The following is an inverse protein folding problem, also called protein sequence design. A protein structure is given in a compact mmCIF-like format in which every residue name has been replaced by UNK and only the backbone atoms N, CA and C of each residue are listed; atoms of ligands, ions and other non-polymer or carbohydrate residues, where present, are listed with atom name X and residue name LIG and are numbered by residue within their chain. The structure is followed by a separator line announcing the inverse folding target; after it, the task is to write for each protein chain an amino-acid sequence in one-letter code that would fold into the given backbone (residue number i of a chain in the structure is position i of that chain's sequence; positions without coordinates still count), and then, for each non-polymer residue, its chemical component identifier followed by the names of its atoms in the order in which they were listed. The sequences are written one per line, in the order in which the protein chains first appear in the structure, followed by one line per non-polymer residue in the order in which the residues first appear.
data_IF_567866943114
#
_entry.id   IF_567866943114
#
_cell.length_a   1.000
_cell.length_b   1.000
_cell.length_c   1.000
_cell.angle_alpha   90.00
_cell.angle_beta   90.00
_cell.angle_gamma   90.00
#
_symmetry.space_group_name_H-M   'P 1'
#
loop_
_entity.id
_entity.type
_entity.pdbx_description
1 polymer ?
#
# COMPACT_ATOMS: atom_id res chain seq x y z
N UNK A 1 9.05 -13.96 -13.73
CA UNK A 1 9.97 -12.87 -13.95
C UNK A 1 10.80 -12.35 -12.59
N UNK A 2 11.99 -12.82 -12.30
CA UNK A 2 12.45 -12.67 -11.27
C UNK A 2 13.02 -10.77 -11.13
N UNK A 3 12.35 -10.38 -10.06
CA UNK A 3 12.82 -8.80 -9.93
C UNK A 3 13.66 -8.59 -8.70
N UNK A 4 14.91 -8.54 -8.90
CA UNK A 4 15.63 -7.77 -7.30
C UNK A 4 15.70 -6.27 -7.72
N UNK A 5 15.60 -5.87 -6.20
CA UNK A 5 15.56 -4.10 -6.46
C UNK A 5 16.60 -4.40 -5.34
N UNK A 6 17.73 -3.17 -5.14
CA UNK A 6 18.23 -2.56 -4.05
C UNK A 6 17.64 -1.19 -3.99
N UNK A 7 17.16 -0.77 -2.82
CA UNK A 7 16.88 0.71 -2.69
C UNK A 7 18.35 1.44 -1.45
N UNK A 8 19.62 1.57 -2.66
CA UNK A 8 19.97 2.62 -1.73
C UNK A 8 20.21 3.87 -1.94
N UNK A 9 19.61 4.52 -0.37
CA UNK A 9 19.07 5.76 0.07
C UNK A 9 20.20 6.47 0.40
N UNK A 10 20.81 7.47 -0.16
CA UNK A 10 21.83 8.75 0.09
C UNK A 10 21.55 9.25 1.25
N UNK A 11 22.29 9.79 2.39
CA UNK A 11 22.73 9.94 3.25
C UNK A 11 22.06 11.89 2.91
N UNK A 12 21.02 11.95 3.47
CA UNK A 12 20.40 13.78 3.17
C UNK A 12 20.86 14.03 4.74
N UNK A 13 22.06 14.86 4.28
CA UNK A 13 22.16 15.96 5.13
C UNK A 13 21.14 17.12 5.32
N UNK A 14 20.64 16.81 6.38
CA UNK A 14 19.89 18.39 6.89
C UNK A 14 19.99 19.21 7.66
N UNK A 15 20.54 20.48 6.73
CA UNK A 15 21.48 21.70 7.17
C UNK A 15 20.70 22.23 8.41
N UNK A 16 21.87 22.70 9.58
CA UNK A 16 20.93 24.03 10.42
C UNK A 16 20.16 23.86 11.45
N UNK A 17 19.09 22.91 11.36
CA UNK A 17 17.60 22.39 12.45
C UNK A 17 17.41 21.69 12.78
N UNK A 18 18.24 20.11 12.33
CA UNK A 18 18.14 18.84 13.49
C UNK A 18 19.48 18.35 13.24
N UNK A 19 20.51 18.28 14.37
CA UNK A 19 21.78 17.50 14.42
C UNK A 19 21.13 16.19 14.26
N UNK A 20 21.12 15.65 13.16
CA UNK A 20 20.73 13.73 13.05
C UNK A 20 21.06 13.53 12.10
N UNK A 21 22.31 12.57 11.73
CA UNK A 21 22.16 12.32 10.01
C UNK A 21 20.78 10.89 10.67
N UNK A 22 20.17 11.31 9.77
CA UNK A 22 18.89 10.28 9.11
C UNK A 22 19.95 9.19 8.66
N UNK A 23 20.09 7.99 9.50
CA UNK A 23 20.82 6.92 8.00
C UNK A 23 20.11 5.98 7.95
N UNK A 24 19.09 5.89 7.00
CA UNK A 24 18.58 4.79 6.12
C UNK A 24 19.43 3.73 5.19
N UNK A 25 19.12 2.29 6.05
CA UNK A 25 20.21 1.47 4.77
C UNK A 25 19.24 0.96 4.46
N UNK A 26 19.57 0.45 3.01
CA UNK A 26 18.86 0.67 2.15
C UNK A 26 18.24 -1.34 2.09
N UNK A 27 17.14 -1.35 1.86
CA UNK A 27 16.08 -2.61 1.75
C UNK A 27 16.35 -3.49 0.69
N UNK A 28 16.81 -4.61 0.83
CA UNK A 28 16.80 -5.12 0.11
C UNK A 28 15.63 -6.55 -0.33
N UNK A 29 14.66 -6.57 -1.17
CA UNK A 29 13.63 -7.77 -1.45
C UNK A 29 13.44 -8.22 -3.02
N UNK A 30 12.79 -8.95 -2.32
CA UNK A 30 12.69 -10.64 -3.67
C UNK A 30 11.44 -10.54 -3.91
N UNK A 31 10.95 -10.05 -5.80
CA UNK A 31 9.11 -10.55 -5.68
C UNK A 31 9.30 -12.06 -6.96
N UNK A 32 8.85 -12.70 -6.74
CA UNK A 32 8.54 -13.38 -7.68
C UNK A 32 6.98 -13.45 -7.92
N UNK A 33 6.80 -13.97 -9.30
CA UNK A 33 5.58 -13.95 -9.39
C UNK A 33 5.14 -15.21 -10.62
N UNK A 34 4.42 -16.12 -10.91
CA UNK A 34 4.45 -17.05 -11.07
C UNK A 34 2.99 -17.30 -11.81
N UNK A 35 2.95 -17.30 -13.04
CA UNK A 35 1.37 -17.19 -13.96
C UNK A 35 0.73 -18.59 -14.63
N UNK A 36 0.16 -19.30 -14.70
CA UNK A 36 -0.31 -20.77 -15.72
C UNK A 36 -1.59 -20.35 -16.13
N UNK A 37 -1.73 -19.66 -17.61
CA UNK A 37 -2.64 -19.32 -18.13
C UNK A 37 -3.18 -21.07 -19.23
N UNK A 38 -4.90 -20.98 -19.12
CA UNK A 38 -4.97 -22.02 -20.65
C UNK A 38 -6.32 -20.86 -21.00
N UNK A 39 -5.93 -21.08 -22.20
CA UNK A 39 -6.56 -20.06 -23.28
C UNK A 39 -7.90 -20.61 -24.20
N UNK A 40 -8.97 -20.58 -24.48
CA UNK A 40 -9.51 -20.67 -25.57
C UNK A 40 -9.42 -20.75 -26.78
N UNK A 41 -9.64 -21.58 -27.46
CA UNK A 41 -9.52 -20.86 -29.17
C UNK A 41 -10.83 -20.28 -29.15
N UNK A 42 -10.74 -19.25 -30.02
CA UNK A 42 -12.32 -18.06 -30.37
C UNK A 42 -13.52 -18.76 -31.07
N UNK A 43 -14.67 -18.51 -30.61
CA UNK A 43 -16.09 -19.01 -30.57
C UNK A 43 -16.92 -18.68 -29.97
N UNK A 44 -18.23 -19.16 -29.54
CA UNK A 44 -19.22 -18.83 -29.57
C UNK A 44 -19.33 -18.62 -27.85
N UNK A 45 -18.45 -19.68 -27.08
CA UNK A 45 -17.76 -19.28 -25.53
C UNK A 45 -16.38 -19.47 -25.86
N UNK A 46 -15.76 -18.26 -25.45
CA UNK A 46 -14.62 -18.69 -25.09
C UNK A 46 -14.59 -17.99 -23.64
N UNK A 47 -12.94 -18.42 -23.21
CA UNK A 47 -12.60 -18.59 -21.69
C UNK A 47 -11.22 -18.76 -21.63
N UNK A 48 -10.48 -17.55 -20.84
CA UNK A 48 -9.19 -17.92 -19.75
C UNK A 48 -9.57 -18.59 -18.43
N UNK A 49 -8.72 -19.00 -18.02
CA UNK A 49 -8.85 -19.64 -16.27
C UNK A 49 -7.17 -19.64 -16.28
N UNK A 50 -7.23 -19.70 -15.19
CA UNK A 50 -5.39 -19.28 -14.46
C UNK A 50 -5.43 -19.70 -12.93
N UNK A 51 -3.90 -19.66 -13.44
CA UNK A 51 -3.62 -19.68 -11.52
C UNK A 51 -2.40 -18.70 -11.41
N UNK A 52 -2.32 -18.14 -10.29
CA UNK A 52 -1.55 -16.99 -10.25
C UNK A 52 -0.97 -16.94 -8.56
N UNK A 53 0.44 -16.40 -8.76
CA UNK A 53 0.97 -16.33 -7.23
C UNK A 53 2.36 -15.36 -7.23
N UNK A 54 2.13 -14.79 -6.10
CA UNK A 54 2.95 -13.61 -6.01
C UNK A 54 3.60 -14.08 -4.80
N UNK A 55 5.23 -13.82 -4.21
CA UNK A 55 5.60 -13.82 -3.32
C UNK A 55 6.26 -12.42 -3.37
N UNK A 56 6.32 -11.60 -2.22
CA UNK A 56 7.26 -10.50 -1.46
C UNK A 56 8.20 -11.22 -0.58
N UNK A 57 9.45 -11.19 -0.22
CA UNK A 57 10.17 -11.38 1.00
C UNK A 57 11.37 -10.14 1.05
N UNK A 58 11.33 -9.57 1.98
CA UNK A 58 12.30 -8.99 2.48
C UNK A 58 13.31 -9.71 2.56
N UNK A 59 15.01 -9.56 3.07
CA UNK A 59 15.27 -10.59 3.06
C UNK A 59 16.15 -10.22 4.37
N UNK A 60 16.19 -10.98 5.39
CA UNK A 60 16.52 -11.06 6.83
C UNK A 60 18.56 -10.46 6.58
N UNK A 61 18.31 -9.23 7.16
CA UNK A 61 19.77 -8.50 7.52
C UNK A 61 19.32 -7.37 6.47
N UNK A 62 18.50 -7.61 5.55
CA UNK A 62 18.43 -6.03 4.50
C UNK A 62 17.72 -5.07 5.82
N UNK A 63 18.63 -4.60 6.23
CA UNK A 63 17.78 -3.85 7.59
C UNK A 63 17.75 -2.23 7.03
N UNK A 64 16.24 -2.02 7.22
CA UNK A 64 15.45 -0.92 7.38
C UNK A 64 15.81 -0.10 8.08
N UNK A 65 16.90 0.13 8.75
CA UNK A 65 17.12 0.96 10.09
C UNK A 65 17.03 2.87 9.44
N UNK A 66 15.74 2.53 10.12
CA UNK A 66 15.81 4.39 10.46
C UNK A 66 16.18 4.60 11.87
N UNK A 67 17.55 5.25 12.08
CA UNK A 67 18.22 5.76 13.14
C UNK A 67 18.09 7.28 13.08
N UNK A 68 17.28 7.71 14.12
CA UNK A 68 17.86 9.45 14.51
C UNK A 68 18.93 9.42 15.40
N UNK A 69 19.80 10.04 15.30
CA UNK A 69 20.81 10.04 16.56
C UNK A 69 20.53 11.93 16.59
N UNK A 70 20.20 12.41 18.31
CA UNK A 70 19.81 13.27 18.62
C UNK A 70 21.21 14.19 19.47
N UNK A 71 21.61 15.73 19.30
CA UNK A 71 22.19 16.23 20.62
C UNK A 71 21.77 16.12 21.84
N UNK A 72 22.52 16.25 23.28
CA UNK A 72 22.02 15.92 24.21
C UNK A 72 20.93 16.85 24.84
N UNK A 73 20.93 18.09 24.14
CA UNK A 73 20.33 19.69 24.52
C UNK A 73 18.40 19.45 23.69
N UNK A 74 19.06 18.68 22.20
CA UNK A 74 17.77 18.48 21.50
C UNK A 74 16.57 17.69 22.20
N UNK A 75 17.73 16.00 22.74
CA UNK A 75 16.94 15.26 23.26
C UNK A 75 16.30 15.69 25.09
N UNK A 76 17.03 16.23 26.02
CA UNK A 76 16.39 17.12 27.18
C UNK A 76 15.37 17.90 26.85
N UNK A 77 15.22 18.57 25.92
CA UNK A 77 14.78 19.69 25.23
C UNK A 77 12.82 18.56 25.14
N UNK A 78 13.14 17.72 24.27
CA UNK A 78 11.87 17.07 23.50
C UNK A 78 11.67 16.09 24.91
N UNK A 79 12.18 15.47 25.51
CA UNK A 79 12.00 14.93 27.21
C UNK A 79 11.36 15.72 28.19
N UNK A 80 11.69 16.53 28.18
CA UNK A 80 10.95 17.80 29.08
C UNK A 80 9.01 17.54 28.56
N UNK A 81 9.62 18.20 27.56
CA UNK A 81 8.25 18.56 26.61
C UNK A 81 7.25 17.10 26.40
N UNK A 82 7.80 16.47 25.94
CA UNK A 82 6.85 14.79 26.03
C UNK A 82 6.30 14.18 27.23
N UNK A 83 6.91 14.15 28.23
CA UNK A 83 7.57 13.13 29.41
C UNK A 83 6.81 14.11 30.58
N UNK A 84 6.83 15.26 30.50
CA UNK A 84 5.96 15.97 32.01
C UNK A 84 7.55 16.48 33.06
N UNK A 85 8.68 15.96 32.22
CA UNK A 85 9.86 16.19 33.25
C UNK A 85 10.14 17.08 33.59
N UNK A 86 11.13 17.90 34.41
CA UNK A 86 11.98 18.72 34.63
C UNK A 86 13.35 18.54 34.17
N UNK A 87 13.68 20.03 33.62
CA UNK A 87 15.68 19.83 33.39
C UNK A 87 15.81 19.39 34.34
N UNK A 88 16.94 18.80 34.42
CA UNK A 88 18.11 17.87 35.10
C UNK A 88 17.37 16.81 35.57
N UNK A 89 16.18 16.56 35.18
CA UNK A 89 15.67 14.70 36.02
C UNK A 89 16.11 14.15 34.82
N UNK A 90 16.74 14.46 33.80
CA UNK A 90 17.16 13.23 32.33
C UNK A 90 18.50 13.28 32.71
N UNK A 91 19.45 12.25 32.73
CA UNK A 91 20.79 11.24 32.60
C UNK A 91 21.07 10.49 31.64
N UNK A 92 21.21 11.07 30.22
CA UNK A 92 21.41 10.04 28.67
C UNK A 92 22.15 8.73 28.87
N UNK A 93 23.13 8.89 30.44
CA UNK A 93 23.70 7.62 30.57
C UNK A 93 23.13 6.50 31.19
N UNK A 94 21.93 7.14 31.83
CA UNK A 94 21.09 6.54 32.75
C UNK A 94 20.08 5.53 31.56
N UNK A 95 19.22 6.25 30.61
CA UNK A 95 18.11 5.92 29.95
C UNK A 95 18.51 5.06 28.72
N UNK A 96 19.97 5.17 28.18
CA UNK A 96 20.57 4.87 26.90
C UNK A 96 21.29 3.79 26.78
N UNK A 97 21.97 2.94 27.83
CA UNK A 97 22.56 1.79 27.52
C UNK A 97 21.39 0.58 27.21
N UNK A 98 22.35 -0.59 26.42
CA UNK A 98 23.10 -0.19 25.37
C UNK A 98 23.20 0.74 23.84
N UNK A 99 22.07 0.87 23.89
CA UNK A 99 21.96 1.24 22.44
C UNK A 99 22.52 3.12 22.01
N UNK A 100 23.06 3.24 23.15
CA UNK A 100 23.99 5.02 22.92
C UNK A 100 25.49 4.66 22.25
N UNK A 101 25.91 3.46 22.59
CA UNK A 101 27.06 3.14 22.16
C UNK A 101 27.21 1.92 20.99
N UNK A 102 26.49 2.62 20.30
CA UNK A 102 26.63 1.38 19.10
C UNK A 102 26.59 1.13 18.19
N UNK A 103 25.81 1.03 17.64
CA UNK A 103 25.02 0.52 16.28
C UNK A 103 25.98 0.83 15.12
N UNK A 104 26.02 1.92 15.08
CA UNK A 104 26.65 2.61 13.74
C UNK A 104 28.15 3.70 14.58
N UNK A 105 28.01 3.82 15.83
CA UNK A 105 29.60 4.78 16.21
C UNK A 105 29.12 5.78 16.15
N UNK A 106 27.51 6.07 17.06
CA UNK A 106 27.10 7.20 17.32
C UNK A 106 26.59 7.33 18.64
N UNK A 107 27.14 8.69 19.52
CA UNK A 107 26.90 8.92 20.73
C UNK A 107 25.37 8.53 21.32
N UNK A 108 24.29 8.87 20.64
CA UNK A 108 23.23 9.05 21.28
C UNK A 108 22.20 8.35 19.87
N UNK A 109 21.37 7.71 20.58
CA UNK A 109 20.31 7.08 19.92
C UNK A 109 19.15 7.51 20.28
N UNK A 110 17.84 8.00 19.45
CA UNK A 110 16.70 9.03 19.94
C UNK A 110 16.06 8.03 19.44
N UNK A 111 15.62 6.98 18.47
CA UNK A 111 15.26 5.88 17.87
C UNK A 111 15.25 5.11 16.56
N UNK A 112 15.06 3.79 16.83
CA UNK A 112 15.44 3.19 15.84
C UNK A 112 14.00 1.95 15.15
N UNK A 113 14.14 1.83 14.19
CA UNK A 113 13.13 0.17 13.79
C UNK A 113 14.76 -0.75 12.48
N UNK A 114 14.31 -2.15 12.55
CA UNK A 114 14.52 -2.83 11.64
C UNK A 114 13.42 -3.83 11.63
N UNK A 115 13.19 -4.00 10.47
CA UNK A 115 12.72 -5.71 9.98
C UNK A 115 13.40 -7.07 9.78
N UNK A 116 13.00 -7.73 10.72
CA UNK A 116 13.65 -8.79 10.61
C UNK A 116 13.93 -10.05 9.83
N UNK A 117 12.17 -9.94 9.26
CA UNK A 117 11.50 -10.37 7.82
C UNK A 117 9.84 -9.49 7.53
N UNK A 118 9.88 -9.51 6.16
CA UNK A 118 8.52 -8.97 5.61
C UNK A 118 7.95 -10.08 4.61
N UNK A 119 7.28 -11.22 4.79
CA UNK A 119 7.09 -11.84 3.69
C UNK A 119 5.29 -11.58 3.44
N UNK A 120 4.42 -11.77 2.33
CA UNK A 120 3.45 -11.76 1.88
C UNK A 120 3.64 -12.71 0.51
N UNK A 121 2.84 -13.48 0.22
CA UNK A 121 2.55 -14.83 -0.48
C UNK A 121 0.99 -14.65 -1.08
N UNK A 122 0.65 -14.35 -2.35
CA UNK A 122 -0.69 -14.01 -2.38
C UNK A 122 -0.78 -15.30 -3.57
N UNK A 123 -1.81 -16.27 -3.01
CA UNK A 123 -2.19 -17.55 -4.43
C UNK A 123 -3.67 -16.95 -4.50
N UNK A 124 -3.83 -16.80 -6.20
CA UNK A 124 -5.22 -16.89 -6.54
C UNK A 124 -5.42 -17.79 -8.07
N UNK A 125 -6.87 -18.40 -8.11
CA UNK A 125 -7.26 -18.74 -9.24
C UNK A 125 -8.44 -17.76 -9.81
N UNK A 126 -8.19 -17.49 -10.91
CA UNK A 126 -9.45 -16.78 -11.86
C UNK A 126 -9.61 -17.54 -13.03
N UNK A 127 -10.91 -16.56 -13.35
CA UNK A 127 -11.14 -17.20 -14.88
C UNK A 127 -11.96 -15.91 -15.24
N UNK A 128 -12.03 -16.40 -16.95
CA UNK A 128 -13.23 -14.95 -17.42
C UNK A 128 -13.70 -16.16 -18.40
N UNK A 129 -14.72 -15.55 -18.68
CA UNK A 129 -15.61 -15.86 -19.48
C UNK A 129 -16.71 -15.29 -20.12
N UNK A 130 -16.61 -15.35 -21.82
CA UNK A 130 -17.24 -14.41 -22.80
C UNK A 130 -17.95 -15.42 -23.53
N UNK A 131 -19.38 -15.14 -23.13
CA UNK A 131 -20.15 -16.05 -24.07
C UNK A 131 -21.24 -14.50 -25.67
N UNK A 132 -20.07 -15.15 -26.41
CA UNK A 132 -20.59 -14.58 -27.98
C UNK A 132 -22.35 -14.61 -28.31
N UNK A 133 -23.20 -14.12 -28.18
CA UNK A 133 -24.31 -14.41 -28.34
C UNK A 133 -25.02 -14.83 -29.47
N UNK A 134 -24.30 -13.26 -30.55
CA UNK A 134 -24.16 -13.52 -31.76
C UNK A 134 -23.25 -12.29 -32.54
N UNK A 135 -23.18 -12.46 -33.50
CA UNK A 135 -21.86 -11.59 -34.28
C UNK A 135 -21.79 -9.52 -33.22
N UNK A 136 -22.54 -9.39 -32.44
CA UNK A 136 -22.59 -8.27 -32.08
C UNK A 136 -22.68 -7.98 -30.88
N UNK A 137 -22.96 -9.25 -30.09
CA UNK A 137 -23.31 -8.93 -28.34
C UNK A 137 -23.05 -10.07 -27.78
N UNK A 138 -21.71 -9.50 -26.81
CA UNK A 138 -20.79 -10.45 -25.92
C UNK A 138 -21.05 -10.33 -24.97
N UNK A 139 -21.61 -11.33 -23.55
CA UNK A 139 -21.17 -11.15 -22.68
C UNK A 139 -20.50 -11.82 -21.83
N UNK A 140 -19.89 -11.18 -21.06
CA UNK A 140 -18.69 -11.40 -20.17
C UNK A 140 -18.53 -11.88 -18.75
N UNK A 141 -17.77 -12.43 -18.18
CA UNK A 141 -18.16 -13.09 -16.74
C UNK A 141 -16.69 -13.07 -16.04
N UNK A 142 -16.34 -12.55 -15.13
CA UNK A 142 -15.17 -12.61 -14.27
C UNK A 142 -15.39 -12.98 -12.99
N UNK A 143 -13.94 -14.02 -12.68
CA UNK A 143 -14.18 -14.62 -11.03
C UNK A 143 -12.48 -14.12 -11.19
N UNK A 144 -12.32 -13.99 -9.56
CA UNK A 144 -10.99 -14.37 -9.31
C UNK A 144 -11.16 -14.24 -7.88
N UNK A 145 -10.93 -15.57 -7.18
CA UNK A 145 -10.66 -16.49 -5.57
C UNK A 145 -9.06 -16.41 -5.57
N UNK A 146 -9.02 -15.87 -4.55
CA UNK A 146 -7.66 -15.22 -3.71
C UNK A 146 -7.54 -15.62 -2.09
N UNK A 147 -6.39 -16.08 -1.70
CA UNK A 147 -5.75 -15.34 -0.52
C UNK A 147 -4.63 -15.41 -0.14
N UNK A 148 -4.09 -14.33 0.48
CA UNK A 148 -3.14 -13.65 0.75
C UNK A 148 -2.94 -13.98 2.22
N UNK A 149 -1.59 -14.10 2.35
CA UNK A 149 -0.80 -14.98 3.62
C UNK A 149 0.00 -13.68 4.18
N UNK A 150 0.85 -13.17 5.14
CA UNK A 150 1.01 -12.29 5.55
C UNK A 150 2.48 -12.74 6.91
N UNK A 151 3.05 -12.49 6.94
CA UNK A 151 4.12 -12.57 8.24
C UNK A 151 5.48 -11.87 8.03
N UNK A 152 5.54 -10.92 9.04
CA UNK A 152 6.51 -9.75 9.51
C UNK A 152 7.15 -9.99 11.30
N UNK A 153 8.16 -9.87 11.21
CA UNK A 153 8.74 -9.60 12.49
C UNK A 153 9.66 -8.49 12.68
N UNK A 154 9.24 -7.46 13.24
CA UNK A 154 10.11 -6.29 13.32
C UNK A 154 10.24 -5.39 14.86
N UNK A 155 11.42 -5.09 14.79
CA UNK A 155 12.10 -4.53 16.25
C UNK A 155 12.12 -2.73 16.17
N UNK A 156 11.62 -2.10 17.53
CA UNK A 156 11.34 -0.82 17.45
C UNK A 156 11.98 -0.75 19.32
N UNK A 157 12.96 0.61 18.90
CA UNK A 157 13.93 0.69 19.77
C UNK A 157 14.03 2.00 20.20
N UNK A 158 14.79 2.32 21.73
CA UNK A 158 15.07 3.62 22.27
C UNK A 158 14.40 3.84 22.86
N UNK A 159 14.13 5.62 23.09
CA UNK A 159 13.83 5.82 24.66
C UNK A 159 12.30 6.13 24.50
N UNK A 160 11.67 5.77 23.30
CA UNK A 160 10.32 5.46 23.39
C UNK A 160 9.80 4.44 24.14
N UNK A 161 10.76 3.22 23.79
CA UNK A 161 10.23 2.14 24.68
C UNK A 161 10.92 1.31 25.19
N UNK A 162 11.45 1.98 26.39
CA UNK A 162 12.41 2.27 27.73
C UNK A 162 11.63 0.96 28.54
N UNK A 163 9.98 1.02 28.89
CA UNK A 163 9.63 -0.35 29.33
C UNK A 163 8.94 -1.57 28.47
N UNK A 164 9.83 -1.68 27.33
CA UNK A 164 9.40 -2.58 26.33
C UNK A 164 10.58 -3.66 26.56
N UNK A 165 10.38 -5.22 26.39
CA UNK A 165 11.43 -6.33 26.49
C UNK A 165 11.19 -7.23 25.44
N UNK A 166 10.96 -6.58 24.24
CA UNK A 166 11.12 -7.81 23.02
C UNK A 166 9.95 -8.57 23.38
N UNK A 167 10.16 -9.72 21.87
CA UNK A 167 9.49 -10.76 21.69
C UNK A 167 9.67 -11.77 22.35
N UNK A 168 10.59 -12.48 23.05
CA UNK A 168 11.25 -13.26 24.18
C UNK A 168 11.26 -12.85 25.27
N UNK A 169 11.87 -11.32 25.46
CA UNK A 169 11.98 -11.08 26.63
C UNK A 169 13.75 -11.42 27.07
N UNK A 170 14.48 -11.85 25.96
CA UNK A 170 16.03 -12.05 26.21
C UNK A 170 16.45 -10.59 25.24
N UNK A 171 15.35 -10.02 24.44
CA UNK A 171 16.05 -8.57 23.74
C UNK A 171 16.43 -7.67 24.67
N UNK A 172 16.92 -6.87 24.24
CA UNK A 172 17.41 -5.79 25.71
C UNK A 172 16.47 -4.71 25.67
N UNK A 173 16.58 -4.40 27.40
CA UNK A 173 15.59 -3.20 27.50
C UNK A 173 15.45 -2.10 26.80
N UNK A 174 13.99 -1.83 26.48
CA UNK A 174 13.95 -0.74 25.62
C UNK A 174 13.60 -0.87 24.15
N UNK A 175 13.90 -2.14 23.80
CA UNK A 175 12.95 -3.01 22.59
C UNK A 175 11.66 -3.29 23.10
N UNK A 176 11.02 -3.00 21.56
CA UNK A 176 9.55 -3.25 21.43
C UNK A 176 9.79 -4.17 20.23
N UNK A 177 9.06 -5.54 20.07
CA UNK A 177 9.03 -6.33 19.12
C UNK A 177 7.41 -6.75 18.75
N UNK A 178 7.24 -7.02 17.54
CA UNK A 178 6.45 -7.10 16.96
C UNK A 178 6.50 -8.30 16.06
N UNK A 179 6.35 -9.62 16.52
CA UNK A 179 5.77 -10.82 15.54
C UNK A 179 4.71 -11.00 15.17
N UNK A 180 3.74 -10.56 13.84
CA UNK A 180 2.72 -10.93 13.14
C UNK A 180 2.44 -11.71 12.09
N UNK A 181 1.42 -12.19 11.88
CA UNK A 181 1.16 -12.83 10.89
C UNK A 181 -0.77 -13.31 10.75
N UNK A 182 -0.97 -13.56 9.34
CA UNK A 182 -2.62 -13.20 9.24
C UNK A 182 -2.89 -13.75 7.73
N UNK A 183 -3.92 -14.01 7.70
CA UNK A 183 -4.59 -14.60 5.95
C UNK A 183 -5.64 -13.52 6.04
N UNK A 184 -6.05 -13.38 4.74
CA UNK A 184 -7.40 -13.10 4.11
C UNK A 184 -7.93 -13.30 3.10
N UNK A 185 -9.05 -14.15 2.76
CA UNK A 185 -9.53 -14.72 1.09
C UNK A 185 -10.37 -14.32 0.48
N UNK A 186 -10.93 -13.95 -0.04
CA UNK A 186 -12.05 -13.00 -1.00
C UNK A 186 -11.92 -13.38 -2.61
N UNK A 187 -13.71 -13.47 -2.42
CA UNK A 187 -14.10 -13.43 -4.06
C UNK A 187 -14.33 -12.17 -5.07
N UNK A 188 -13.42 -12.16 -6.32
CA UNK A 188 -14.07 -11.00 -6.82
C UNK A 188 -14.32 -11.09 -8.33
N UNK A 189 -15.72 -10.37 -8.98
CA UNK A 189 -16.35 -10.43 -9.91
C UNK A 189 -16.51 -9.51 -10.49
N UNK A 190 -16.43 -9.84 -11.99
CA UNK A 190 -16.47 -9.06 -13.17
C UNK A 190 -17.80 -9.18 -14.08
N UNK A 191 -18.54 -8.06 -14.45
CA UNK A 191 -19.60 -8.57 -15.41
C UNK A 191 -19.26 -7.69 -15.95
N UNK A 192 -19.81 -8.02 -17.61
CA UNK A 192 -19.63 -6.88 -18.77
C UNK A 192 -20.28 -7.19 -19.74
N UNK A 193 -20.85 -6.49 -20.46
CA UNK A 193 -21.85 -6.45 -21.76
C UNK A 193 -20.88 -5.45 -23.03
N UNK A 194 -20.90 -6.16 -24.36
CA UNK A 194 -20.18 -5.32 -24.89
C UNK A 194 -21.67 -5.84 -26.56
N UNK A 195 -21.98 -4.27 -26.70
CA UNK A 195 -22.80 -4.92 -28.05
C UNK A 195 -21.89 -3.86 -29.57
N UNK A 196 -22.03 -4.23 -30.24
CA UNK A 196 -21.15 -3.79 -31.66
C UNK A 196 -22.48 -3.33 -32.37
N UNK A 197 -23.06 -2.30 -32.55
CA UNK A 197 -23.63 -1.27 -33.17
C UNK A 197 -23.56 -1.43 -34.85
N UNK A 198 -22.43 -1.32 -34.83
CA UNK A 198 -21.96 -1.86 -36.69
C UNK A 198 -20.16 -2.13 -36.20
N UNK A 199 -19.42 -2.43 -37.36
CA UNK A 199 -17.97 -2.21 -37.46
C UNK A 199 -17.31 -1.11 -37.14
N UNK A 200 -18.09 0.14 -36.51
CA UNK A 200 -17.06 1.35 -36.24
C UNK A 200 -17.62 1.82 -35.03
N UNK A 201 -19.07 1.01 -34.32
CA UNK A 201 -19.71 1.79 -32.76
C UNK A 201 -19.86 0.55 -32.12
N UNK A 202 -19.24 0.57 -30.64
CA UNK A 202 -19.33 0.21 -29.96
C UNK A 202 -19.65 0.76 -28.69
N UNK A 203 -20.67 0.07 -27.88
CA UNK A 203 -21.44 -0.09 -26.70
C UNK A 203 -20.95 -0.76 -25.57
N UNK A 204 -20.33 -0.31 -24.56
CA UNK A 204 -20.23 -1.23 -23.35
C UNK A 204 -20.72 -0.96 -21.71
N UNK A 205 -20.91 -1.70 -20.87
CA UNK A 205 -20.88 -1.53 -19.88
C UNK A 205 -19.75 -2.24 -19.04
N UNK A 206 -19.23 -2.18 -17.48
CA UNK A 206 -18.32 -3.46 -16.99
C UNK A 206 -18.85 -2.57 -15.60
N UNK A 207 -18.78 -3.79 -14.38
CA UNK A 207 -19.13 -3.88 -13.28
C UNK A 207 -17.62 -4.58 -12.80
N UNK A 208 -16.53 -4.32 -11.99
CA UNK A 208 -15.90 -5.01 -11.75
C UNK A 208 -15.31 -4.56 -10.32
N UNK A 209 -14.68 -5.65 -9.22
CA UNK A 209 -14.13 -4.96 -8.08
C UNK A 209 -12.94 -5.29 -8.11
N UNK A 210 -12.08 -4.74 -7.34
CA UNK A 210 -10.97 -4.90 -7.47
C UNK A 210 -10.20 -4.56 -5.66
N UNK A 211 -9.01 -4.57 -5.21
CA UNK A 211 -8.74 -4.84 -3.89
C UNK A 211 -7.28 -4.16 -3.99
N UNK A 212 -6.67 -3.57 -2.75
CA UNK A 212 -5.79 -3.22 -2.29
C UNK A 212 -5.34 -4.38 -1.29
N UNK A 213 -4.29 -5.44 -0.96
CA UNK A 213 -3.61 -6.11 0.29
C UNK A 213 -4.00 -5.07 1.55
N UNK A 214 -4.32 -5.89 2.43
CA UNK A 214 -3.84 -5.37 4.00
C UNK A 214 -2.66 -5.76 4.30
N UNK A 215 -2.69 -5.55 5.36
CA UNK A 215 -0.89 -5.84 5.98
C UNK A 215 -0.94 -5.80 7.77
N UNK A 216 0.09 -5.90 8.37
CA UNK A 216 0.52 -6.08 9.39
C UNK A 216 1.72 -4.59 9.66
N UNK A 217 1.76 -4.34 11.11
CA UNK A 217 2.12 -2.93 11.58
C UNK A 217 2.84 -2.94 12.70
N UNK A 218 4.03 -2.25 13.68
CA UNK A 218 4.39 -1.98 14.24
C UNK A 218 3.34 -1.82 15.72
N UNK A 219 4.03 -1.97 16.55
CA UNK A 219 2.78 -1.64 17.78
C UNK A 219 3.17 -0.27 18.20
N UNK A 220 2.04 0.67 18.17
CA UNK A 220 2.12 1.93 19.15
C UNK A 220 3.11 2.38 20.19
N UNK A 221 4.17 3.37 20.71
CA UNK A 221 4.80 3.52 20.96
C UNK A 221 4.19 3.47 22.70
N UNK A 222 4.59 3.08 23.86
CA UNK A 222 3.93 3.45 24.99
C UNK A 222 3.36 4.80 25.47
N UNK A 223 3.78 5.92 25.18
CA UNK A 223 3.62 7.36 24.85
C UNK A 223 2.17 7.69 24.35
N UNK A 224 1.80 6.55 23.07
CA UNK A 224 0.28 7.12 22.65
C UNK A 224 -1.10 6.46 23.35
N UNK A 225 -0.41 6.07 24.59
CA UNK A 225 -1.72 5.17 25.51
C UNK A 225 -2.58 6.13 25.98
N UNK A 226 -2.10 7.49 25.93
CA UNK A 226 -3.32 8.44 26.38
C UNK A 226 -3.47 9.29 25.61
N UNK A 227 -3.35 9.02 24.39
CA UNK A 227 -4.04 9.28 22.90
C UNK A 227 -5.17 8.71 22.86
N UNK A 228 -6.51 9.27 23.05
CA UNK A 228 -7.77 8.40 22.73
C UNK A 228 -8.26 8.23 21.19
N UNK A 229 -7.94 9.36 20.61
CA UNK A 229 -8.08 9.17 18.93
C UNK A 229 -6.88 7.63 18.45
N UNK A 230 -6.01 7.74 18.91
CA UNK A 230 -4.76 6.63 18.65
C UNK A 230 -5.18 5.08 19.05
N UNK A 231 -5.52 5.05 20.44
CA UNK A 231 -6.25 3.94 21.04
C UNK A 231 -7.89 3.38 20.14
N UNK A 232 -8.21 4.12 19.78
CA UNK A 232 -9.31 3.42 19.41
C UNK A 232 -9.55 3.09 17.86
N UNK A 233 -8.34 3.31 16.76
CA UNK A 233 -8.38 3.09 16.10
C UNK A 233 -7.31 2.35 15.31
N UNK A 234 -6.30 2.63 16.33
CA UNK A 234 -4.98 1.58 16.06
C UNK A 234 -5.35 -0.09 15.83
N UNK A 235 -4.78 -0.60 14.92
CA UNK A 235 -4.94 -2.25 14.67
C UNK A 235 -3.77 -2.51 14.36
N UNK A 236 -2.89 -3.56 14.66
CA UNK A 236 -1.72 -4.72 14.54
C UNK A 236 -1.79 -4.80 12.98
N UNK A 237 -2.81 -4.86 12.47
CA UNK A 237 -3.46 -5.86 11.67
C UNK A 237 -5.15 -4.58 10.82
N UNK A 238 -4.13 -4.36 9.32
CA UNK A 238 -5.55 -3.48 8.65
C UNK A 238 -6.17 -4.26 7.56
N UNK A 239 -7.54 -4.24 6.86
CA UNK A 239 -7.89 -5.48 6.48
C UNK A 239 -6.96 -4.95 4.50
N UNK A 240 -7.39 -5.44 3.74
CA UNK A 240 -7.44 -5.05 2.62
C UNK A 240 -8.75 -4.22 2.18
N UNK A 241 -8.36 -3.45 1.62
CA UNK A 241 -9.51 -2.34 0.88
C UNK A 241 -10.00 -2.55 -0.53
N UNK A 242 -11.22 -2.23 -0.54
CA UNK A 242 -11.92 -2.77 -2.14
C UNK A 242 -12.84 -1.95 -2.90
N UNK A 243 -12.50 -1.54 -4.16
CA UNK A 243 -12.75 -0.40 -5.01
C UNK A 243 -13.55 -1.27 -5.96
N UNK A 244 -14.97 -1.28 -6.25
CA UNK A 244 -16.04 -1.40 -7.01
C UNK A 244 -16.56 -0.18 -7.98
N UNK A 245 -15.72 -0.83 -9.50
CA UNK A 245 -16.23 0.44 -10.45
C UNK A 245 -17.41 -0.15 -11.33
N UNK A 246 -18.19 0.68 -11.91
CA UNK A 246 -19.26 0.72 -12.84
C UNK A 246 -18.67 1.53 -14.09
N UNK A 247 -18.69 1.30 -15.09
CA UNK A 247 -18.13 2.17 -16.67
C UNK A 247 -19.55 1.45 -17.53
N UNK A 248 -19.87 2.83 -18.01
CA UNK A 248 -20.62 3.05 -19.40
C UNK A 248 -19.85 3.85 -20.61
N UNK A 249 -19.35 2.52 -21.52
CA UNK A 249 -19.00 3.79 -22.64
C UNK A 249 -19.37 3.45 -23.80
N UNK A 250 -18.64 4.44 -24.70
CA UNK A 250 -18.75 3.95 -26.39
C UNK A 250 -17.33 4.03 -26.99
N UNK A 251 -17.16 3.15 -27.65
CA UNK A 251 -15.78 2.96 -28.48
C UNK A 251 -16.48 3.06 -30.22
N UNK A 252 -15.62 4.33 -30.76
CA UNK A 252 -15.89 4.42 -31.97
C UNK A 252 -14.95 4.53 -32.63
N UNK A 253 -14.26 4.04 -33.73
CA UNK A 253 -13.38 4.15 -35.01
C UNK A 253 -13.49 3.97 -36.32
N UNK A 254 -13.00 5.09 -37.14
CA UNK A 254 -13.41 5.51 -38.26
C UNK A 254 -11.67 5.31 -39.04
N UNK A 255 -11.63 5.63 -40.54
CA UNK A 255 -10.44 5.33 -40.92
C UNK A 255 -9.18 6.69 -40.19
N UNK A 256 -9.57 7.93 -40.00
CA UNK A 256 -8.78 8.62 -39.80
C UNK A 256 -9.34 9.58 -38.29
N UNK A 257 -9.95 8.36 -37.14
CA UNK A 257 -10.62 8.86 -35.87
C UNK A 257 -10.56 7.42 -35.17
N UNK A 258 -10.43 7.61 -33.98
CA UNK A 258 -10.66 6.93 -32.51
C UNK A 258 -10.99 7.71 -31.58
N UNK A 259 -12.31 7.50 -30.84
CA UNK A 259 -12.85 8.13 -30.12
C UNK A 259 -13.05 7.17 -28.99
N UNK A 260 -12.69 6.97 -27.49
CA UNK A 260 -13.66 6.16 -26.41
C UNK A 260 -13.96 7.57 -25.39
N UNK A 261 -15.32 7.04 -25.03
CA UNK A 261 -15.88 8.19 -24.05
C UNK A 261 -17.03 6.84 -23.13
N UNK A 262 -16.55 7.64 -21.83
CA UNK A 262 -16.54 6.71 -20.49
C UNK A 262 -17.17 7.17 -19.48
N UNK A 263 -18.55 6.94 -18.86
CA UNK A 263 -18.66 7.58 -17.40
C UNK A 263 -18.65 6.63 -16.34
N UNK A 264 -17.33 6.89 -15.73
CA UNK A 264 -17.57 5.65 -14.54
C UNK A 264 -17.83 5.95 -12.99
N UNK A 265 -18.45 5.42 -12.08
CA UNK A 265 -18.42 5.45 -10.78
C UNK A 265 -17.69 4.37 -9.58
N UNK A 266 -17.08 4.83 -9.36
CA UNK A 266 -16.57 3.67 -8.30
C UNK A 266 -16.52 4.29 -6.58
N UNK A 267 -16.97 3.12 -6.17
CA UNK A 267 -17.10 2.77 -4.66
C UNK A 267 -16.55 2.11 -4.17
N UNK A 268 -15.38 2.94 -3.09
CA UNK A 268 -14.21 2.40 -2.40
C UNK A 268 -14.19 2.17 -1.15
N UNK A 269 -14.38 1.04 -0.43
CA UNK A 269 -15.05 0.73 1.03
C UNK A 269 -13.15 0.69 1.97
N UNK A 270 -13.28 0.57 2.73
CA UNK A 270 -12.34 0.22 4.21
C UNK A 270 -11.16 0.86 3.63
N UNK A 271 -11.03 1.96 3.25
CA UNK A 271 -10.09 2.65 2.52
C UNK A 271 -8.54 2.96 3.61
N UNK A 272 -7.47 1.90 3.28
CA UNK A 272 -6.40 2.07 3.80
C UNK A 272 -5.51 3.50 4.22
N UNK A 273 -5.54 4.00 4.73
CA UNK A 273 -5.39 5.53 5.34
C UNK A 273 -4.16 5.63 6.20
N UNK A 274 -3.26 6.57 5.87
CA UNK A 274 -2.30 6.36 7.07
C UNK A 274 -2.49 7.90 7.75
N UNK A 275 -2.65 7.87 8.71
CA UNK A 275 -3.07 9.19 10.20
C UNK A 275 -1.75 8.98 11.28
N UNK A 276 -2.00 10.69 11.62
CA UNK A 276 -0.45 10.73 12.63
C UNK A 276 -1.91 11.51 13.63
N UNK A 277 -1.98 10.79 14.77
CA UNK A 277 -3.22 11.13 15.68
C UNK A 277 -1.56 12.37 16.53
N UNK A 278 -2.45 12.23 17.94
CA UNK A 278 -2.17 13.93 19.00
C UNK A 278 -0.61 13.32 19.03
N UNK A 279 -0.35 12.04 19.34
CA UNK A 279 0.66 11.61 19.90
C UNK A 279 2.41 11.96 18.66
N UNK A 280 1.60 12.09 17.47
CA UNK A 280 2.47 12.07 16.64
C UNK A 280 3.23 10.90 15.94
N UNK A 281 2.63 9.63 16.11
CA UNK A 281 2.99 8.29 15.96
C UNK A 281 2.17 7.91 14.37
N UNK A 282 2.88 7.38 13.51
CA UNK A 282 1.99 7.43 11.98
C UNK A 282 1.42 5.73 11.78
N UNK A 283 0.27 5.22 11.63
CA UNK A 283 -0.44 3.95 11.56
C UNK A 283 -1.50 3.81 10.25
N UNK A 284 -1.50 3.37 9.87
CA UNK A 284 -2.48 2.44 8.93
C UNK A 284 -3.68 2.06 9.73
N UNK A 285 -4.86 2.36 9.03
CA UNK A 285 -6.26 1.63 9.58
C UNK A 285 -7.14 2.20 8.55
N UNK A 286 -8.53 1.01 8.65
CA UNK A 286 -9.43 1.31 7.61
C UNK A 286 -9.80 2.08 7.92
N UNK A 287 -10.00 3.71 6.66
CA UNK A 287 -11.16 4.52 6.74
C UNK A 287 -12.56 4.11 6.57
N UNK A 288 -12.82 5.22 6.41
CA UNK A 288 -14.32 5.23 5.36
C UNK A 288 -14.78 4.78 4.30
N UNK A 289 -15.64 5.37 3.62
CA UNK A 289 -15.80 5.07 2.20
C UNK A 289 -15.56 6.60 1.40
N UNK A 290 -15.10 6.44 0.19
CA UNK A 290 -14.84 6.87 -0.67
C UNK A 290 -15.99 6.63 -2.01
N UNK A 291 -16.84 7.94 -2.56
CA UNK A 291 -17.34 7.61 -3.76
C UNK A 291 -16.75 8.41 -4.88
N UNK A 292 -16.85 8.58 -6.03
CA UNK A 292 -15.99 9.28 -7.02
C UNK A 292 -16.56 9.12 -8.77
N UNK A 293 -16.96 10.05 -8.87
CA UNK A 293 -17.91 9.41 -10.72
C UNK A 293 -17.20 10.60 -11.49
N UNK A 294 -17.17 10.43 -12.88
CA UNK A 294 -16.89 10.92 -13.55
C UNK A 294 -16.97 10.59 -15.61
N UNK A 295 -16.20 11.31 -15.72
CA UNK A 295 -15.94 10.85 -17.46
C UNK A 295 -14.28 11.45 -17.57
N UNK A 296 -14.20 10.23 -18.51
CA UNK A 296 -13.35 10.08 -19.57
C UNK A 296 -13.37 10.40 -21.11
N UNK A 297 -12.91 10.91 -21.95
CA UNK A 297 -12.78 11.34 -23.48
C UNK A 297 -11.05 10.47 -23.47
N UNK A 298 -11.20 10.09 -24.28
CA UNK A 298 -9.56 10.09 -25.38
C UNK A 298 -10.33 9.82 -27.06
N UNK A 299 -9.75 10.68 -27.47
CA UNK A 299 -9.52 11.04 -29.15
C UNK A 299 -8.54 11.48 -29.82
N UNK A 300 -8.24 10.05 -30.61
CA UNK A 300 -7.26 10.79 -31.52
C UNK A 300 -7.96 11.08 -33.39
N UNK A 301 -6.98 12.15 -33.58
CA UNK A 301 -7.49 11.97 -35.49
C UNK A 301 -5.85 12.57 -35.93
N UNK A 302 -6.23 11.58 -36.38
CA UNK A 302 -4.73 11.43 -38.06
C UNK A 302 -5.48 12.52 -38.83
N UNK A 303 -4.88 13.93 -39.29
CA UNK A 303 -4.95 14.56 -39.63
C UNK A 303 -4.21 14.18 -41.84
N UNK A 304 -3.75 13.52 -41.50
CA UNK A 304 -2.97 12.86 -42.66
C UNK A 304 -1.89 12.25 -42.19
N UNK A 305 -1.15 11.38 -43.37
CA UNK A 305 0.25 10.00 -43.43
C UNK A 305 1.65 10.90 -41.87
N UNK A 306 1.30 11.98 -41.83
CA UNK A 306 2.81 12.92 -40.82
C UNK A 306 1.86 13.47 -39.92
N UNK A 307 0.60 13.59 -39.59
CA UNK A 307 0.12 14.63 -38.24
C UNK A 307 -0.88 14.19 -38.35
N UNK A 308 -0.76 13.53 -36.51
CA UNK A 308 -2.01 13.31 -35.44
C UNK A 308 -2.41 14.52 -34.72
N UNK A 309 -3.67 14.80 -34.50
CA UNK A 309 -4.08 14.83 -32.82
C UNK A 309 -4.59 14.09 -32.16
N UNK A 310 -4.16 14.05 -30.88
CA UNK A 310 -4.51 13.81 -29.72
C UNK A 310 -4.99 14.35 -28.10
N UNK A 311 -6.51 14.00 -27.72
CA UNK A 311 -7.07 14.58 -26.37
C UNK A 311 -7.26 13.93 -25.99
N UNK A 312 -7.00 13.76 -24.70
CA UNK A 312 -7.21 13.08 -23.05
C UNK A 312 -8.02 13.91 -22.65
N UNK A 313 -9.37 13.52 -21.67
CA UNK A 313 -9.79 15.07 -20.89
C UNK A 313 -10.43 13.56 -19.99
N UNK A 314 -9.99 14.07 -18.31
CA UNK A 314 -11.06 13.32 -17.38
C UNK A 314 -11.43 14.67 -16.67
N UNK A 315 -12.82 14.21 -16.69
CA UNK A 315 -13.26 14.85 -15.41
C UNK A 315 -14.20 13.97 -14.39
N UNK A 316 -13.71 14.61 -13.17
CA UNK A 316 -13.93 13.87 -12.13
C UNK A 316 -14.99 14.55 -11.03
N UNK A 317 -15.89 14.10 -10.83
CA UNK A 317 -16.74 14.66 -9.72
C UNK A 317 -16.58 14.15 -8.60
N UNK A 318 -15.63 14.83 -7.12
CA UNK A 318 -15.39 14.09 -6.26
C UNK A 318 -17.03 14.28 -4.89
N UNK A 319 -17.44 13.19 -3.99
CA UNK A 319 -18.23 14.10 -3.05
C UNK A 319 -17.64 14.74 -2.40
N UNK A 320 -18.28 15.92 -2.04
CA UNK A 320 -17.92 17.47 -1.21
C UNK A 320 -17.72 16.75 0.35
N UNK A 321 -17.88 15.63 0.57
CA UNK A 321 -17.31 15.92 1.97
C UNK A 321 -17.12 13.62 1.62
N UNK A 322 -15.52 13.47 2.44
CA UNK A 322 -15.61 11.75 3.17
C UNK A 322 -16.72 11.97 4.00
N UNK A 323 -17.38 11.06 4.02
CA UNK A 323 -18.17 10.00 4.91
C UNK A 323 -17.74 9.53 6.28
N UNK A 324 -16.64 10.12 6.97
CA UNK A 324 -16.24 9.38 8.51
C UNK A 324 -17.39 9.07 9.03
#
# INVERSE_FOLDING_TARGET
VYKRQVTDWARIDMDDYVPAPLIVDGDEYYEETTELRLISKPGKFEWTVGYYNYKFNEEPNSVSQTQYAMDQDWLEYVMLYAAGLNPGDYDATIYCPPFCEGHLGYPYFYYGSYTEYNEQEETSFYGQFDYNVNDKLTLTFGIRDYEIEDASKSYQYGIFFMDSNGCDGNDPAGTDCAELSGSESDTRMKYAVSYMVNKDLTLYATQAAGYRPGGNQAPLPPFCSSDEAAQANFSRRFNSDEAETTEFGVKARGENYSANVTYFDVDWDGIIIQVTPGCGWRYNFNGGKAETSGWEVDFTYAINDELSVDLSLIHISEPTRPLY
#
